data_IF_070891975961
#
_entry.id   IF_070891975961
#
_cell.length_a   1.000
_cell.length_b   1.000
_cell.length_c   1.000
_cell.angle_alpha   90.00
_cell.angle_beta   90.00
_cell.angle_gamma   90.00
#
_symmetry.space_group_name_H-M   'P 1'
#
loop_
_entity.id
_entity.type
_entity.pdbx_description
1 polymer ?
#
# COMPACT_ATOMS: atom_id res chain seq x y z
N UNK A 1 -15.79 -3.92 -56.83
CA UNK A 1 -14.79 -4.31 -56.82
C UNK A 1 -14.30 -3.72 -55.39
N UNK A 2 -13.88 -3.86 -54.73
CA UNK A 2 -13.42 -3.67 -53.24
C UNK A 2 -14.31 -3.31 -52.24
N UNK A 3 -14.50 -4.66 -51.46
CA UNK A 3 -15.50 -4.47 -49.94
C UNK A 3 -14.08 -4.78 -48.84
N UNK A 4 -14.41 -3.71 -47.88
CA UNK A 4 -13.26 -3.52 -46.56
C UNK A 4 -13.90 -5.05 -45.67
N UNK A 5 -12.23 -5.71 -45.88
CA UNK A 5 -12.44 -6.59 -44.84
C UNK A 5 -12.13 -6.25 -43.30
N UNK A 6 -12.98 -5.90 -42.86
CA UNK A 6 -12.46 -5.12 -41.04
C UNK A 6 -12.63 -6.90 -40.31
N UNK A 7 -12.16 -7.55 -40.02
CA UNK A 7 -11.90 -8.59 -39.26
C UNK A 7 -11.41 -8.22 -38.12
N UNK A 8 -12.50 -7.75 -37.03
CA UNK A 8 -12.43 -7.49 -35.72
C UNK A 8 -12.76 -8.92 -34.74
N UNK A 9 -11.24 -9.38 -34.34
CA UNK A 9 -10.88 -10.09 -33.24
C UNK A 9 -11.87 -9.92 -32.02
N UNK A 10 -13.05 -10.43 -31.99
CA UNK A 10 -13.36 -10.20 -30.75
C UNK A 10 -12.87 -11.48 -29.86
N UNK A 11 -12.57 -11.30 -28.68
CA UNK A 11 -11.40 -12.10 -28.08
C UNK A 11 -12.92 -12.93 -27.85
N UNK A 12 -12.88 -14.21 -27.21
CA UNK A 12 -14.47 -15.04 -27.05
C UNK A 12 -14.35 -14.74 -25.14
N UNK A 13 -15.82 -13.88 -24.85
CA UNK A 13 -16.35 -14.36 -23.32
C UNK A 13 -16.60 -15.63 -22.92
N UNK A 14 -15.51 -15.86 -22.87
CA UNK A 14 -15.45 -17.33 -21.41
C UNK A 14 -16.26 -16.90 -20.57
N UNK A 15 -17.80 -17.53 -20.52
CA UNK A 15 -18.41 -17.22 -19.43
C UNK A 15 -18.29 -18.30 -18.18
N UNK A 16 -17.20 -18.94 -18.06
CA UNK A 16 -17.20 -19.96 -17.00
C UNK A 16 -15.84 -20.36 -16.43
N UNK A 17 -14.85 -18.94 -16.61
CA UNK A 17 -13.47 -19.48 -16.21
C UNK A 17 -13.73 -18.61 -15.12
N UNK A 18 -13.09 -19.17 -13.47
CA UNK A 18 -13.02 -18.63 -12.53
C UNK A 18 -12.00 -17.13 -12.75
N UNK A 19 -12.14 -15.92 -12.32
CA UNK A 19 -11.01 -14.89 -12.44
C UNK A 19 -10.11 -15.60 -11.65
N UNK A 20 -8.93 -15.46 -12.51
CA UNK A 20 -7.41 -16.19 -11.69
C UNK A 20 -7.34 -15.76 -10.44
N UNK A 21 -6.80 -16.31 -9.51
CA UNK A 21 -6.20 -15.86 -8.22
C UNK A 21 -4.94 -15.42 -8.02
N UNK A 22 -4.45 -14.80 -6.96
CA UNK A 22 -3.31 -14.19 -7.22
C UNK A 22 -1.83 -15.15 -7.02
N UNK A 23 -2.43 -16.31 -6.42
CA UNK A 23 -1.57 -17.37 -6.69
C UNK A 23 -1.64 -17.64 -8.86
N UNK A 24 -2.33 -18.18 -9.04
CA UNK A 24 -2.49 -17.71 -10.96
C UNK A 24 -1.81 -16.93 -11.69
N UNK A 25 -2.03 -15.80 -11.15
CA UNK A 25 -1.13 -14.76 -11.57
C UNK A 25 0.57 -14.65 -11.25
N UNK A 26 0.70 -15.05 -10.33
CA UNK A 26 2.28 -15.19 -9.34
C UNK A 26 2.84 -16.60 -10.20
N UNK A 27 2.20 -18.16 -10.72
CA UNK A 27 2.82 -18.73 -11.48
C UNK A 27 3.02 -18.54 -12.83
N UNK A 28 1.47 -17.42 -13.35
CA UNK A 28 2.10 -17.26 -14.61
C UNK A 28 3.26 -16.13 -14.95
N UNK A 29 3.11 -15.71 -13.95
CA UNK A 29 4.57 -14.31 -13.92
C UNK A 29 6.00 -15.10 -14.06
N UNK A 30 6.06 -16.18 -13.95
CA UNK A 30 7.52 -17.01 -14.10
C UNK A 30 7.33 -17.49 -15.86
N UNK A 31 7.04 -17.36 -16.55
CA UNK A 31 6.37 -17.70 -17.91
C UNK A 31 6.60 -16.01 -18.97
N UNK A 32 5.50 -15.35 -18.22
CA UNK A 32 5.17 -14.15 -18.70
C UNK A 32 5.08 -12.92 -18.04
N UNK A 33 5.97 -12.18 -17.28
CA UNK A 33 5.87 -10.93 -16.32
C UNK A 33 4.78 -10.10 -17.06
N UNK A 34 4.68 -9.71 -18.39
CA UNK A 34 4.09 -8.72 -18.73
C UNK A 34 2.27 -9.55 -18.97
N UNK A 35 1.94 -10.13 -19.16
CA UNK A 35 0.80 -11.13 -18.87
C UNK A 35 0.15 -10.86 -17.57
N UNK A 36 0.91 -11.49 -16.74
CA UNK A 36 0.84 -11.37 -15.54
C UNK A 36 0.49 -10.12 -14.75
N UNK A 37 1.05 -9.52 -15.17
CA UNK A 37 1.01 -7.84 -14.81
C UNK A 37 -0.19 -7.13 -14.74
N UNK A 38 -0.69 -7.52 -16.40
CA UNK A 38 -2.21 -7.43 -17.55
C UNK A 38 -2.93 -8.08 -16.42
N UNK A 39 -3.14 -9.05 -15.70
CA UNK A 39 -3.90 -9.41 -14.94
C UNK A 39 -4.01 -8.87 -13.49
N UNK A 40 -2.96 -8.33 -12.92
CA UNK A 40 -2.81 -7.54 -11.81
C UNK A 40 -3.80 -6.46 -11.77
N UNK A 41 -3.40 -5.46 -13.03
CA UNK A 41 -3.50 -3.98 -13.45
C UNK A 41 -5.93 -4.75 -13.55
N UNK A 42 -6.11 -5.50 -14.65
CA UNK A 42 -7.28 -5.93 -14.16
C UNK A 42 -8.01 -6.63 -13.48
N UNK A 43 -7.91 -7.37 -12.66
CA UNK A 43 -7.85 -7.63 -11.31
C UNK A 43 -8.48 -6.48 -10.13
N UNK A 44 -7.33 -5.30 -10.23
CA UNK A 44 -7.05 -4.76 -9.06
C UNK A 44 -7.67 -3.17 -9.36
N UNK A 45 -7.93 -2.98 -10.58
CA UNK A 45 -7.56 -1.35 -11.03
C UNK A 45 -9.68 -0.74 -10.33
N UNK A 46 -10.91 -2.04 -10.30
CA UNK A 46 -11.80 -1.17 -10.21
C UNK A 46 -11.84 -1.10 -8.48
N UNK A 47 -11.39 -2.37 -7.68
CA UNK A 47 -11.11 -2.12 -5.96
C UNK A 47 -10.67 -1.45 -5.81
N UNK A 48 -9.28 -0.82 -6.06
CA UNK A 48 -8.39 0.00 -5.86
C UNK A 48 -8.97 1.88 -6.29
N UNK A 49 -9.63 1.69 -7.21
CA UNK A 49 -10.32 3.06 -7.72
C UNK A 49 -11.55 3.22 -6.53
N UNK A 50 -11.96 2.32 -6.48
CA UNK A 50 -13.15 2.70 -5.22
C UNK A 50 -13.03 3.10 -3.80
N UNK A 51 -11.77 1.98 -3.34
CA UNK A 51 -10.83 2.71 -2.15
C UNK A 51 -10.13 4.53 -2.46
N UNK A 52 -9.28 4.47 -3.51
CA UNK A 52 -8.68 5.87 -3.74
C UNK A 52 -10.25 6.42 -3.84
N UNK A 53 -10.99 6.86 -4.71
CA UNK A 53 -12.67 7.46 -4.68
C UNK A 53 -13.02 7.73 -3.49
N UNK A 54 -12.84 6.62 -2.44
CA UNK A 54 -13.45 7.06 -0.97
C UNK A 54 -12.81 7.42 -0.17
N UNK A 55 -11.61 7.82 -0.54
CA UNK A 55 -10.59 8.54 0.56
C UNK A 55 -10.63 10.42 -0.05
N UNK A 56 -10.47 10.31 -1.50
CA UNK A 56 -10.30 11.60 -1.81
C UNK A 56 -11.51 12.47 -2.55
N UNK A 57 -12.43 11.65 -2.59
CA UNK A 57 -13.81 12.58 -3.01
C UNK A 57 -13.54 12.89 -4.11
N UNK A 58 -12.93 12.74 -5.38
CA UNK A 58 -12.49 13.13 -6.21
C UNK A 58 -12.23 11.93 -7.38
N UNK A 59 -13.50 11.26 -7.91
CA UNK A 59 -12.91 10.51 -8.83
C UNK A 59 -11.13 10.52 -9.81
N UNK A 60 -11.23 11.47 -10.89
CA UNK A 60 -10.23 12.24 -11.67
C UNK A 60 -8.92 11.38 -10.87
N UNK A 61 -8.98 12.39 -9.86
CA UNK A 61 -7.32 11.83 -8.54
C UNK A 61 -7.38 10.93 -8.63
N UNK A 62 -8.71 10.25 -8.31
CA UNK A 62 -8.29 8.15 -7.71
C UNK A 62 -7.53 7.37 -9.30
N UNK A 63 -7.90 8.18 -10.20
CA UNK A 63 -7.41 7.42 -11.39
C UNK A 63 -6.09 7.46 -12.18
N UNK A 64 -5.76 9.32 -11.56
CA UNK A 64 -4.32 10.09 -11.41
C UNK A 64 -3.37 8.57 -10.61
N UNK A 65 -3.65 8.75 -9.58
CA UNK A 65 -2.95 7.88 -8.28
C UNK A 65 -2.92 6.19 -8.56
N UNK A 66 -3.90 5.79 -9.04
CA UNK A 66 -4.27 4.19 -9.76
C UNK A 66 -2.63 4.27 -10.67
N UNK A 67 -2.96 5.07 -11.44
CA UNK A 67 -1.71 5.13 -12.43
C UNK A 67 -0.35 4.73 -11.88
N UNK A 68 0.11 5.82 -10.71
CA UNK A 68 1.08 5.47 -9.70
C UNK A 68 1.42 4.47 -9.24
N UNK A 69 0.19 3.91 -8.69
CA UNK A 69 -0.23 2.61 -7.69
C UNK A 69 0.53 1.46 -8.98
N UNK A 70 0.23 1.75 -10.26
CA UNK A 70 0.47 0.38 -11.23
C UNK A 70 1.69 0.50 -12.04
N UNK A 71 2.12 1.89 -11.61
CA UNK A 71 3.77 2.04 -11.94
C UNK A 71 4.82 1.44 -10.79
N UNK A 72 4.67 1.69 -9.65
CA UNK A 72 5.31 1.46 -8.72
C UNK A 72 5.07 0.01 -8.64
N UNK A 73 3.67 -1.09 -9.08
CA UNK A 73 3.90 -2.50 -9.04
C UNK A 73 4.45 -3.02 -10.03
N UNK A 74 4.80 -2.39 -11.37
CA UNK A 74 5.65 -2.44 -12.27
C UNK A 74 7.32 -2.69 -11.82
N UNK A 75 7.45 -1.99 -11.54
CA UNK A 75 9.02 -1.34 -10.52
C UNK A 75 9.32 -2.34 -9.21
N UNK A 76 7.85 -2.93 -8.63
CA UNK A 76 8.52 -3.50 -7.44
C UNK A 76 9.12 -5.06 -7.65
N UNK A 77 10.06 -5.83 -7.66
CA UNK A 77 11.11 -6.72 -7.89
C UNK A 77 10.11 -8.46 -7.50
N UNK A 78 9.64 -8.23 -6.03
CA UNK A 78 9.16 -9.11 -5.16
C UNK A 78 7.57 -9.04 -5.37
N UNK A 79 6.99 -8.66 -6.33
CA UNK A 79 5.60 -8.47 -6.57
C UNK A 79 4.74 -9.90 -6.72
N UNK A 80 5.80 -10.57 -7.48
CA UNK A 80 5.71 -12.39 -8.04
C UNK A 80 5.96 -13.16 -7.10
N UNK A 81 6.85 -13.23 -6.17
CA UNK A 81 7.22 -13.80 -5.04
C UNK A 81 6.08 -14.60 -4.32
N UNK A 82 6.57 -16.17 -4.33
CA UNK A 82 5.32 -16.82 -3.54
C UNK A 82 5.15 -16.51 -2.06
N UNK A 83 5.47 -15.84 -1.29
CA UNK A 83 5.53 -14.89 -0.01
C UNK A 83 5.28 -13.71 -0.08
N UNK A 84 5.29 -12.95 -1.08
CA UNK A 84 4.71 -11.55 -1.37
C UNK A 84 3.25 -11.76 -1.28
N UNK A 85 2.67 -10.69 -0.39
CA UNK A 85 1.48 -10.22 -0.39
C UNK A 85 0.83 -9.04 -1.16
N UNK A 86 0.74 -9.68 -2.50
CA UNK A 86 0.38 -9.08 -3.60
C UNK A 86 -0.63 -7.70 -3.44
N UNK A 87 -1.98 -8.46 -3.11
CA UNK A 87 -3.22 -7.80 -2.63
C UNK A 87 -2.80 -6.34 -1.27
N UNK A 88 -2.23 -7.73 -0.29
CA UNK A 88 -1.93 -6.48 1.08
C UNK A 88 -1.31 -5.38 0.43
N UNK A 89 0.14 -5.41 -0.30
CA UNK A 89 0.24 -4.43 -0.54
C UNK A 89 0.18 -3.54 -1.45
N UNK A 90 -0.21 -3.80 -2.32
CA UNK A 90 -1.52 -3.28 -3.79
C UNK A 90 -2.07 -1.75 -2.47
N UNK A 91 -2.77 -2.59 -1.94
CA UNK A 91 -4.03 -1.88 -1.18
C UNK A 91 -3.07 -0.65 -0.21
N UNK A 92 -2.17 -1.48 0.13
CA UNK A 92 -1.39 -0.44 1.17
C UNK A 92 -0.85 0.75 0.57
N UNK A 93 -0.12 0.58 -0.76
CA UNK A 93 0.40 1.76 -1.38
C UNK A 93 -0.78 2.76 -2.26
N UNK A 94 -1.82 2.05 -2.49
CA UNK A 94 -3.02 3.22 -2.60
C UNK A 94 -3.64 3.87 -1.48
N UNK A 95 -3.99 3.31 -0.41
CA UNK A 95 -4.08 4.49 0.81
C UNK A 95 -3.27 4.87 1.33
N UNK A 96 -1.70 4.86 1.20
CA UNK A 96 -0.47 6.28 1.21
C UNK A 96 -0.97 6.95 0.21
N UNK A 97 -0.61 6.75 -0.98
CA UNK A 97 -0.84 7.73 -1.83
C UNK A 97 -1.73 8.75 -2.14
N UNK A 98 -2.74 7.93 -1.27
CA UNK A 98 -4.06 8.94 -1.58
C UNK A 98 -4.46 9.95 -0.06
N UNK A 99 -3.35 9.04 1.12
CA UNK A 99 -3.70 10.02 2.10
C UNK A 99 -2.08 11.25 2.20
N UNK A 100 -1.35 11.01 1.53
CA UNK A 100 -0.12 11.88 1.45
C UNK A 100 -0.74 12.81 0.17
N UNK A 101 -1.16 12.19 -0.46
CA UNK A 101 -2.23 13.63 -1.27
C UNK A 101 -3.09 14.03 -0.82
N UNK A 102 -3.81 13.81 0.32
CA UNK A 102 -4.87 14.73 0.87
C UNK A 102 -4.22 15.39 2.14
N UNK A 103 -3.11 14.86 2.64
CA UNK A 103 -1.98 15.95 3.58
C UNK A 103 -1.04 17.34 2.75
N UNK A 104 -0.58 16.84 1.54
CA UNK A 104 -0.13 17.87 0.59
C UNK A 104 -1.15 18.74 -0.20
N UNK A 105 -1.97 18.33 -0.36
CA UNK A 105 -3.62 19.44 -0.45
C UNK A 105 -4.11 20.31 0.23
N UNK A 106 -3.63 19.82 1.45
CA UNK A 106 -4.47 21.18 2.75
C UNK A 106 -2.62 21.86 3.54
N UNK A 107 -1.72 20.97 3.02
CA UNK A 107 -0.45 22.11 3.47
C UNK A 107 -0.37 23.50 2.20
N UNK A 108 -0.88 22.94 1.18
CA UNK A 108 -0.81 24.27 0.03
C UNK A 108 -2.00 24.94 0.11
N UNK A 109 -3.28 24.63 0.44
CA UNK A 109 -4.26 25.50 1.22
C UNK A 109 -3.83 26.65 2.36
N UNK A 110 -3.51 25.57 3.49
CA UNK A 110 -3.02 26.21 4.39
C UNK A 110 -1.84 27.82 4.25
N UNK A 111 -1.05 27.23 3.57
CA UNK A 111 0.35 28.44 2.83
C UNK A 111 -0.07 29.06 2.36
N UNK A 112 -1.66 29.03 0.88
CA UNK A 112 -2.00 30.10 0.59
C UNK A 112 -3.07 31.03 1.17
N UNK A 113 -3.74 30.07 2.31
CA UNK A 113 -4.98 30.72 3.19
C UNK A 113 -4.67 31.41 4.46
N UNK A 114 -3.11 31.29 5.03
CA UNK A 114 -2.46 32.01 6.44
C UNK A 114 -3.01 31.51 7.61
N UNK A 115 -4.11 30.39 7.43
CA UNK A 115 -5.23 29.98 8.79
C UNK A 115 -3.94 29.20 9.50
N UNK A 116 -3.98 29.08 10.64
CA UNK A 116 -3.51 27.56 11.59
C UNK A 116 -4.21 26.57 10.95
N UNK A 117 -3.32 25.31 11.25
CA UNK A 117 -3.38 23.92 11.36
C UNK A 117 -5.10 23.60 11.63
N UNK A 118 -6.10 23.63 11.49
CA UNK A 118 -7.23 23.01 11.86
C UNK A 118 -7.05 21.34 12.30
N UNK A 119 -7.59 20.75 13.62
CA UNK A 119 -7.14 19.61 13.84
C UNK A 119 -7.66 18.41 13.11
N UNK A 120 -7.14 17.44 12.66
CA UNK A 120 -7.08 16.34 12.48
C UNK A 120 -8.22 15.87 12.52
N UNK A 121 -9.50 15.38 11.22
CA UNK A 121 -10.31 14.34 11.40
C UNK A 121 -9.24 12.77 11.44
N UNK A 122 -9.55 12.42 12.98
CA UNK A 122 -9.38 11.32 13.14
C UNK A 122 -10.26 10.23 12.36
N UNK A 123 -10.24 9.95 10.85
CA UNK A 123 -10.77 9.42 10.08
C UNK A 123 -10.04 7.87 10.79
N UNK A 124 -10.64 6.68 11.38
CA UNK A 124 -10.57 6.27 11.81
C UNK A 124 -10.64 4.91 10.44
N UNK A 125 -9.06 4.22 10.54
CA UNK A 125 -9.35 3.20 8.93
C UNK A 125 -10.67 2.41 9.27
N UNK A 126 -11.80 2.72 8.32
CA UNK A 126 -12.61 1.28 8.12
C UNK A 126 -11.82 0.46 7.69
N UNK A 127 -11.74 -0.66 8.86
CA UNK A 127 -11.37 -2.31 8.15
C UNK A 127 -12.78 -2.22 7.77
N UNK A 128 -12.59 -2.71 6.54
CA UNK A 128 -13.53 -3.61 5.73
C UNK A 128 -12.75 -4.36 4.42
N UNK A 129 -12.46 -5.63 4.53
CA UNK A 129 -11.77 -6.95 3.66
C UNK A 129 -10.63 -7.22 4.21
N UNK A 130 -10.69 -7.89 4.72
CA UNK A 130 -9.70 -9.15 4.67
C UNK A 130 -8.08 -9.16 4.97
N UNK A 131 -8.00 -8.99 6.05
CA UNK A 131 -6.86 -9.53 7.11
C UNK A 131 -7.83 -10.73 7.58
N UNK A 132 -7.09 -11.57 7.69
CA UNK A 132 -7.15 -13.07 8.41
C UNK A 132 -6.12 -12.79 9.26
N UNK A 133 -5.87 -11.64 10.06
CA UNK A 133 -5.14 -11.34 11.21
C UNK A 133 -6.38 -12.59 12.42
N UNK A 134 -5.37 -13.74 12.91
CA UNK A 134 -6.07 -14.38 13.98
C UNK A 134 -5.67 -13.13 15.00
N UNK A 135 -6.80 -13.20 15.86
CA UNK A 135 -6.35 -12.80 17.36
C UNK A 135 -4.72 -12.60 17.58
N UNK A 136 -4.77 -14.21 17.60
CA UNK A 136 -3.39 -14.49 18.16
C UNK A 136 -2.15 -13.48 17.19
N UNK A 137 -2.03 -13.02 15.98
CA UNK A 137 -1.29 -12.30 15.11
C UNK A 137 -1.26 -10.82 15.74
N UNK A 138 -2.74 -10.56 15.89
CA UNK A 138 -2.52 -9.55 16.55
C UNK A 138 -2.00 -8.71 17.98
N UNK A 139 -2.51 -9.96 19.09
CA UNK A 139 -1.75 -9.85 20.35
C UNK A 139 -0.45 -9.75 19.84
N UNK A 140 0.28 -11.13 19.66
CA UNK A 140 1.67 -11.30 19.01
C UNK A 140 2.24 -9.83 18.91
N UNK A 141 2.08 -9.30 17.76
CA UNK A 141 2.38 -7.65 17.55
C UNK A 141 2.40 -6.32 18.90
N UNK A 142 0.95 -6.63 19.76
CA UNK A 142 0.71 -5.46 20.71
C UNK A 142 1.62 -6.30 21.64
N UNK A 143 2.21 -7.30 22.02
CA UNK A 143 3.36 -7.66 22.83
C UNK A 143 4.44 -7.59 22.47
N UNK A 144 4.89 -7.22 20.75
CA UNK A 144 5.81 -7.26 20.80
C UNK A 144 6.57 -5.84 20.55
N UNK A 145 5.59 -4.38 19.92
CA UNK A 145 5.57 -3.41 20.06
C UNK A 145 5.84 -3.22 21.83
N UNK A 146 5.29 -4.41 22.70
CA UNK A 146 5.27 -3.82 24.46
C UNK A 146 6.71 -4.12 24.43
N UNK A 147 8.16 -4.90 23.82
CA UNK A 147 8.68 -5.05 24.22
C UNK A 147 9.81 -4.25 23.90
N UNK A 148 9.51 -2.89 23.30
CA UNK A 148 10.07 -2.18 22.32
C UNK A 148 10.56 -1.07 23.16
N UNK A 149 11.47 -0.01 23.17
CA UNK A 149 11.39 1.29 23.43
C UNK A 149 10.72 2.14 23.24
N UNK A 150 9.97 2.95 23.90
CA UNK A 150 9.13 4.28 23.45
C UNK A 150 9.49 4.30 22.03
N UNK A 151 10.67 5.21 22.17
CA UNK A 151 11.25 5.48 20.89
C UNK A 151 11.41 4.89 19.51
N UNK A 152 11.42 3.47 19.66
CA UNK A 152 11.08 2.97 18.42
C UNK A 152 9.85 2.36 18.11
N UNK A 153 8.80 2.15 19.21
CA UNK A 153 7.76 2.17 19.15
C UNK A 153 6.62 2.98 18.37
N UNK A 154 7.59 4.71 19.12
CA UNK A 154 6.85 5.35 18.44
C UNK A 154 6.87 5.96 16.88
N UNK A 155 8.40 5.71 16.80
CA UNK A 155 8.81 6.04 15.25
C UNK A 155 8.36 5.12 14.26
N UNK A 156 7.73 3.64 14.67
CA UNK A 156 7.07 2.70 13.51
C UNK A 156 5.56 3.06 13.67
N UNK A 157 5.06 3.49 14.83
CA UNK A 157 3.63 3.74 14.83
C UNK A 157 3.87 4.90 13.76
N UNK A 158 4.41 5.58 14.17
CA UNK A 158 4.29 7.16 12.83
C UNK A 158 4.77 6.65 11.84
N UNK A 159 5.42 5.97 11.36
CA UNK A 159 5.56 5.31 10.29
C UNK A 159 4.43 4.41 9.72
N UNK A 160 4.07 3.38 9.98
CA UNK A 160 3.15 2.19 10.03
C UNK A 160 1.80 2.43 9.90
N UNK A 161 1.89 3.30 11.06
CA UNK A 161 0.10 3.68 11.32
C UNK A 161 -0.33 5.23 11.24
N UNK A 162 0.48 5.78 11.02
CA UNK A 162 0.35 7.42 10.85
C UNK A 162 0.72 7.84 9.58
N UNK A 163 1.28 6.59 8.73
CA UNK A 163 1.90 6.72 7.22
C UNK A 163 2.98 8.32 6.76
N UNK A 164 3.48 8.74 8.02
CA UNK A 164 4.50 9.38 7.71
C UNK A 164 5.51 9.48 7.10
N UNK A 165 6.19 10.45 6.46
CA UNK A 165 7.12 10.60 5.50
C UNK A 165 8.74 10.53 6.30
N UNK A 166 9.57 10.06 5.71
CA UNK A 166 11.03 10.18 6.61
C UNK A 166 11.14 11.99 7.14
N UNK A 167 10.65 12.77 6.45
CA UNK A 167 10.96 13.99 6.53
C UNK A 167 9.79 14.52 7.72
N UNK A 168 8.52 13.93 7.27
CA UNK A 168 7.00 14.39 8.64
C UNK A 168 7.79 13.86 9.54
N UNK A 169 8.19 12.61 9.87
CA UNK A 169 8.53 12.09 11.34
C UNK A 169 10.00 12.81 11.54
N UNK A 170 10.44 13.55 10.96
CA UNK A 170 11.66 14.03 11.64
C UNK A 170 11.37 15.38 12.18
N UNK A 171 10.61 16.39 11.44
CA UNK A 171 9.85 17.45 12.00
C UNK A 171 8.59 17.08 13.07
N UNK A 172 7.71 15.96 13.06
CA UNK A 172 7.03 15.89 14.36
C UNK A 172 8.03 15.72 15.72
N UNK A 173 9.08 14.60 15.37
CA UNK A 173 10.03 14.04 16.31
C UNK A 173 11.09 15.11 17.07
N UNK A 174 10.99 16.29 16.38
CA UNK A 174 12.21 17.51 16.27
C UNK A 174 13.49 16.75 16.28
N UNK A 175 13.85 16.14 15.32
CA UNK A 175 14.88 15.32 14.84
C UNK A 175 15.56 15.03 13.38
N UNK A 176 17.03 14.94 13.38
CA UNK A 176 17.48 14.88 11.79
C UNK A 176 16.82 13.67 11.15
N UNK A 177 16.34 14.17 9.77
CA UNK A 177 15.98 12.87 8.68
C UNK A 177 17.37 11.81 9.23
N UNK A 178 18.38 11.80 8.73
CA UNK A 178 19.23 10.77 8.99
C UNK A 178 19.53 9.83 10.58
N UNK A 179 18.70 10.66 11.77
CA UNK A 179 18.24 9.83 12.93
C UNK A 179 17.13 8.98 12.67
N UNK A 180 15.90 9.90 11.78
CA UNK A 180 14.81 9.01 11.60
C UNK A 180 15.36 7.78 10.59
N UNK A 181 16.17 7.82 10.14
CA UNK A 181 16.36 6.51 8.94
C UNK A 181 17.41 5.27 9.88
N UNK A 182 18.04 5.63 10.70
CA UNK A 182 18.65 5.03 11.66
C UNK A 182 17.48 4.46 12.48
N UNK A 183 17.50 5.24 13.52
CA UNK A 183 16.38 4.77 14.35
C UNK A 183 14.94 3.98 13.76
N UNK A 184 14.58 4.58 12.67
CA UNK A 184 13.72 3.64 11.69
C UNK A 184 14.31 1.97 11.41
N UNK A 185 15.68 1.89 11.16
CA UNK A 185 16.01 0.72 11.08
C UNK A 185 16.67 0.40 11.69
N UNK A 186 16.83 0.52 13.19
CA UNK A 186 16.99 0.12 14.37
C UNK A 186 15.82 -0.08 14.97
N UNK A 187 15.06 -0.01 14.77
CA UNK A 187 13.41 -0.52 15.42
C UNK A 187 12.88 -1.34 14.49
N UNK A 188 13.45 -1.46 13.22
CA UNK A 188 12.69 -2.81 11.90
C UNK A 188 13.44 -4.27 12.69
N UNK A 189 14.92 -4.00 12.78
CA UNK A 189 15.52 -5.30 13.59
C UNK A 189 15.27 -5.82 14.46
N UNK A 190 14.84 -4.74 15.46
CA UNK A 190 14.46 -5.02 17.34
C UNK A 190 13.39 -5.82 17.03
N UNK A 191 12.36 -5.03 16.23
CA UNK A 191 10.74 -5.83 16.09
C UNK A 191 11.09 -7.20 15.55
N UNK A 192 11.95 -7.57 14.38
CA UNK A 192 12.16 -9.12 13.90
C UNK A 192 12.90 -9.96 15.01
N UNK A 193 13.84 -9.48 15.80
CA UNK A 193 14.18 -10.31 17.01
C UNK A 193 13.07 -10.75 17.86
N UNK A 194 12.22 -9.57 18.80
CA UNK A 194 11.27 -10.13 19.57
C UNK A 194 10.18 -10.92 19.02
N UNK A 195 10.11 -10.96 17.14
CA UNK A 195 9.04 -11.41 17.26
C UNK A 195 9.43 -12.85 15.97
N UNK A 196 10.14 -12.94 15.93
CA UNK A 196 11.21 -14.34 15.27
C UNK A 196 11.35 -13.88 13.62
N UNK A 197 12.35 -14.83 13.43
CA UNK A 197 12.17 -14.68 11.14
C UNK A 197 11.49 -14.81 10.81
N UNK A 198 10.38 -16.37 11.34
CA UNK A 198 9.05 -16.60 10.58
C UNK A 198 7.93 -16.55 10.59
N UNK A 199 8.00 -14.84 11.43
CA UNK A 199 6.55 -14.66 11.70
C UNK A 199 6.47 -13.82 10.39
N UNK A 200 5.01 -13.62 10.27
CA UNK A 200 4.41 -13.13 9.11
C UNK A 200 4.60 -11.26 8.97
N UNK A 201 5.10 -11.07 10.35
CA UNK A 201 5.35 -9.69 10.30
C UNK A 201 6.35 -9.11 10.38
N UNK A 202 7.33 -9.82 10.20
CA UNK A 202 9.22 -9.80 9.46
C UNK A 202 9.24 -9.39 8.27
N UNK A 203 8.20 -10.01 7.45
CA UNK A 203 7.53 -9.37 6.21
C UNK A 203 7.58 -7.94 6.01
N UNK A 204 7.03 -7.45 6.84
CA UNK A 204 6.21 -5.64 6.70
C UNK A 204 7.48 -4.79 7.56
N UNK A 205 8.17 -5.51 8.40
CA UNK A 205 9.75 -4.93 8.75
C UNK A 205 10.55 -4.94 7.83
N UNK A 206 10.96 -5.66 6.64
CA UNK A 206 11.72 -5.22 5.74
C UNK A 206 11.47 -4.30 4.85
#
# INVERSE_FOLDING_TARGET
MFAATATRSALPCDSGRRAPDDGDIKRLAARDRGLAMGLVVRKYHTPLHLRATSILKDPQEAQDLLQEVFIRAMREPRLFLPEFELRAWLYRVTTNLCFNNVRDKRRRATLLSGLPEEALPQGRPSQSAELIFTEELRDSLLLAMDRLTPEHREILMLRYYGDLSYAEIAERLDIKLGTVMSRLSRARSRLTEVVGPDHPLAAVAA
#
